data_IF_780037816465
#
_entry.id   IF_780037816465
#
_cell.length_a   1.000
_cell.length_b   1.000
_cell.length_c   1.000
_cell.angle_alpha   90.00
_cell.angle_beta   90.00
_cell.angle_gamma   90.00
#
_symmetry.space_group_name_H-M   'P 1'
#
loop_
_entity.id
_entity.type
_entity.pdbx_description
1 polymer ?
#
# COMPACT_ATOMS: atom_id res chain seq x y z
N UNK A 1 -23.53 3.01 47.39
CA UNK A 1 -22.67 3.72 46.22
C UNK A 1 -21.86 3.06 45.02
N UNK A 2 -22.35 3.42 44.08
CA UNK A 2 -21.85 2.63 42.99
C UNK A 2 -21.67 3.60 42.00
N UNK A 3 -20.81 4.48 41.52
CA UNK A 3 -21.18 5.33 39.93
C UNK A 3 -20.69 4.39 38.98
N UNK A 4 -22.65 4.47 38.32
CA UNK A 4 -22.36 4.08 36.74
C UNK A 4 -22.36 5.33 36.26
N UNK A 5 -21.51 5.56 34.55
CA UNK A 5 -21.75 6.16 34.10
C UNK A 5 -20.54 7.16 33.29
N UNK A 6 -19.02 6.15 32.90
CA UNK A 6 -18.70 6.63 32.19
C UNK A 6 -19.10 6.06 31.04
N UNK A 7 -19.60 7.56 29.98
CA UNK A 7 -19.44 7.29 28.48
C UNK A 7 -18.28 6.86 28.03
N UNK A 8 -18.47 5.40 27.44
CA UNK A 8 -16.81 5.14 26.74
C UNK A 8 -17.39 6.21 25.11
N UNK A 9 -16.43 6.88 24.53
CA UNK A 9 -16.85 7.46 23.48
C UNK A 9 -17.09 6.31 22.18
N UNK A 10 -17.69 6.25 21.22
CA UNK A 10 -17.56 5.30 20.37
C UNK A 10 -16.11 5.93 19.19
N UNK A 11 -15.28 5.88 19.15
CA UNK A 11 -14.47 5.58 18.31
C UNK A 11 -14.38 4.39 17.35
N UNK A 12 -14.37 4.43 16.01
CA UNK A 12 -14.32 3.56 15.37
C UNK A 12 -13.04 3.15 15.45
N UNK A 13 -12.88 1.76 16.28
CA UNK A 13 -12.06 0.70 15.90
C UNK A 13 -10.72 0.63 15.29
N UNK A 14 -9.59 2.25 15.82
CA UNK A 14 -8.17 2.19 15.02
C UNK A 14 -7.24 1.34 15.92
N UNK A 15 -7.53 0.64 16.23
CA UNK A 15 -7.33 -0.98 16.19
C UNK A 15 -7.09 -1.76 14.11
N UNK A 16 -6.34 -1.30 13.81
CA UNK A 16 -5.60 -2.16 12.55
C UNK A 16 -5.16 -3.46 13.44
N UNK A 17 -6.40 -4.36 13.91
CA UNK A 17 -6.58 -5.39 14.69
C UNK A 17 -4.44 -6.14 13.57
N UNK A 18 -3.86 -6.84 14.15
CA UNK A 18 -2.85 -6.96 14.25
C UNK A 18 -2.93 -8.47 13.82
N UNK A 19 -3.86 -8.70 12.65
CA UNK A 19 -4.10 -10.43 12.13
C UNK A 19 -3.64 -9.82 10.70
N UNK A 20 -2.13 -10.22 10.16
CA UNK A 20 -2.09 -10.16 8.61
C UNK A 20 -2.49 -9.06 8.11
N UNK A 21 -2.20 -7.99 7.98
CA UNK A 21 -1.75 -6.70 7.19
C UNK A 21 -0.80 -7.31 5.73
N UNK A 22 -1.28 -7.33 4.54
CA UNK A 22 -0.43 -8.08 4.40
C UNK A 22 1.20 -7.66 3.33
N UNK A 23 1.84 -8.17 3.94
CA UNK A 23 3.50 -7.56 4.13
C UNK A 23 3.91 -7.61 2.90
N UNK A 24 4.29 -6.43 2.62
CA UNK A 24 4.90 -5.74 1.42
C UNK A 24 6.41 -6.78 0.94
N UNK A 25 6.86 -6.88 2.05
CA UNK A 25 8.01 -7.59 2.01
C UNK A 25 7.96 -9.19 1.40
N UNK A 26 6.86 -9.84 2.09
CA UNK A 26 6.53 -11.16 1.50
C UNK A 26 6.90 -11.36 0.06
N UNK A 27 6.49 -10.27 -1.20
CA UNK A 27 6.36 -9.81 -2.28
C UNK A 27 7.79 -10.19 -3.07
N UNK A 28 8.22 -11.33 -3.49
CA UNK A 28 9.58 -11.65 -4.47
C UNK A 28 10.05 -11.61 -5.83
N UNK A 29 8.49 -11.62 -6.31
CA UNK A 29 8.79 -10.39 -7.29
C UNK A 29 7.51 -9.31 -8.03
N UNK A 30 7.82 -8.66 -8.83
CA UNK A 30 6.80 -7.65 -9.14
C UNK A 30 5.49 -7.92 -9.64
N UNK A 31 5.33 -8.93 -10.14
CA UNK A 31 3.85 -9.35 -9.60
C UNK A 31 3.41 -9.92 -8.61
N UNK A 32 4.09 -10.29 -7.51
CA UNK A 32 3.22 -10.63 -6.52
C UNK A 32 3.76 -8.93 -5.54
N UNK A 33 4.26 -8.15 -5.72
CA UNK A 33 4.29 -7.00 -5.39
C UNK A 33 2.56 -6.14 -6.06
N UNK A 34 2.40 -5.73 -6.89
CA UNK A 34 1.20 -5.41 -7.81
C UNK A 34 0.13 -5.99 -7.27
N UNK A 35 0.25 -7.62 -7.02
CA UNK A 35 -1.13 -8.56 -6.43
C UNK A 35 -1.49 -7.95 -4.82
N UNK A 36 -0.25 -8.12 -3.65
CA UNK A 36 -0.26 -7.49 -2.98
C UNK A 36 -0.28 -6.09 -2.67
N UNK A 37 -0.34 -4.83 -3.52
CA UNK A 37 -0.84 -3.96 -3.71
C UNK A 37 -2.59 -3.90 -3.77
N UNK A 38 -3.34 -4.95 -4.83
CA UNK A 38 -4.52 -4.77 -5.22
C UNK A 38 -5.41 -6.07 -3.94
N UNK A 39 -4.79 -6.58 -3.08
CA UNK A 39 -5.10 -7.13 -1.53
C UNK A 39 -5.07 -6.50 -0.69
N UNK A 40 -4.23 -4.95 -0.64
CA UNK A 40 -4.34 -4.14 0.42
C UNK A 40 -4.81 -3.49 0.23
N UNK A 41 -5.71 -2.79 -1.10
CA UNK A 41 -6.78 -2.11 -1.83
C UNK A 41 -7.94 -2.70 -1.39
N UNK A 42 -8.38 -3.83 -1.21
CA UNK A 42 -9.46 -4.54 -0.93
C UNK A 42 -9.61 -4.45 1.00
N UNK A 43 -8.52 -4.68 1.23
CA UNK A 43 -8.83 -4.76 2.95
C UNK A 43 -9.03 -3.13 3.54
N UNK A 44 -8.28 -2.12 3.16
CA UNK A 44 -8.28 -0.91 3.68
C UNK A 44 -9.66 -0.36 3.51
N UNK A 45 -11.07 -1.09 2.35
CA UNK A 45 -12.30 -1.02 2.30
C UNK A 45 -12.05 -0.34 1.04
N UNK A 46 -11.52 -1.29 -0.33
CA UNK A 46 -11.66 -1.21 -1.36
C UNK A 46 -11.75 0.17 -2.19
N UNK A 47 -10.62 0.60 -1.69
CA UNK A 47 -10.27 1.94 -2.77
C UNK A 47 -10.53 1.56 -4.30
N UNK A 48 -11.15 2.84 -5.08
CA UNK A 48 -11.01 2.64 -6.47
C UNK A 48 -9.75 3.44 -6.70
N UNK A 49 -9.12 3.24 -7.96
CA UNK A 49 -8.48 3.80 -8.49
C UNK A 49 -8.78 5.39 -8.63
N UNK A 50 -9.94 5.99 -9.06
CA UNK A 50 -10.07 7.70 -9.07
C UNK A 50 -9.95 7.90 -7.46
N UNK A 51 -10.47 7.10 -6.18
CA UNK A 51 -10.44 7.67 -5.35
C UNK A 51 -8.84 7.57 -4.64
N UNK A 52 -7.78 7.22 -5.12
CA UNK A 52 -6.12 6.96 -5.07
C UNK A 52 -5.99 8.19 -6.40
N UNK A 53 -6.34 8.89 -7.17
CA UNK A 53 -5.92 9.52 -8.08
C UNK A 53 -6.27 10.86 -6.93
N UNK A 54 -7.54 10.85 -6.61
CA UNK A 54 -8.13 12.31 -5.47
C UNK A 54 -7.47 12.26 -4.67
N UNK A 55 -6.96 11.21 -3.77
CA UNK A 55 -6.26 11.05 -2.87
C UNK A 55 -4.70 11.59 -2.63
N UNK A 56 -4.16 11.41 -3.94
CA UNK A 56 -2.62 11.56 -4.50
C UNK A 56 -2.49 12.78 -4.93
N UNK A 57 -3.56 13.64 -4.82
CA UNK A 57 -3.41 15.34 -4.96
C UNK A 57 -3.60 15.20 -6.97
N UNK A 58 -3.82 13.60 -7.76
CA UNK A 58 -3.43 14.07 -9.03
C UNK A 58 -2.39 13.72 -9.48
N UNK A 59 -1.36 13.34 -8.46
CA UNK A 59 0.35 13.18 -8.90
C UNK A 59 -0.03 11.61 -9.89
N UNK A 60 -0.91 10.78 -9.79
CA UNK A 60 -0.95 9.88 -10.68
C UNK A 60 -2.23 9.34 -10.97
N UNK A 61 -2.66 9.59 -12.45
CA UNK A 61 -3.94 8.96 -12.55
C UNK A 61 -4.60 8.03 -12.25
N UNK A 62 -5.87 7.67 -12.29
CA UNK A 62 -7.12 6.49 -12.48
C UNK A 62 -5.77 5.42 -13.07
N UNK A 63 -6.17 6.17 -14.65
CA UNK A 63 -6.00 5.06 -15.69
C UNK A 63 -3.95 4.87 -15.58
N UNK A 64 -3.40 5.74 -15.15
CA UNK A 64 -1.36 5.18 -14.57
C UNK A 64 -2.00 4.07 -13.51
N UNK A 65 -2.29 3.99 -12.59
CA UNK A 65 -2.64 3.36 -11.50
C UNK A 65 -3.05 1.78 -11.77
N UNK A 66 -4.58 1.99 -12.55
CA UNK A 66 -5.18 0.88 -13.42
C UNK A 66 -3.92 -0.08 -14.03
N UNK A 67 -3.59 0.38 -14.97
CA UNK A 67 -2.16 0.02 -15.80
C UNK A 67 -1.04 -0.82 -15.05
N UNK A 68 -0.61 0.22 -13.97
CA UNK A 68 0.38 -0.58 -13.55
C UNK A 68 0.19 -1.76 -12.60
N UNK A 69 -0.75 -1.64 -11.84
CA UNK A 69 -1.74 -2.70 -10.82
C UNK A 69 -1.72 -3.36 -12.08
N UNK A 70 -2.55 -3.47 -12.60
CA UNK A 70 -2.70 -4.63 -13.66
C UNK A 70 -1.40 -5.57 -14.63
N UNK A 71 -0.25 -4.44 -14.37
CA UNK A 71 0.94 -4.78 -15.14
C UNK A 71 1.51 -5.91 -14.33
N UNK A 72 2.31 -6.50 -14.39
CA UNK A 72 3.33 -7.59 -13.63
C UNK A 72 4.66 -6.95 -13.58
N UNK A 73 4.46 -6.27 -14.07
CA UNK A 73 5.86 -4.82 -13.74
C UNK A 73 6.02 -4.13 -12.97
N UNK A 74 7.32 -3.77 -12.20
CA UNK A 74 7.72 -3.23 -11.66
C UNK A 74 7.11 -1.47 -11.11
N UNK A 75 6.25 -1.17 -10.03
CA UNK A 75 5.60 0.08 -10.57
C UNK A 75 6.62 1.23 -10.44
N UNK A 76 6.86 2.30 -10.71
CA UNK A 76 7.64 3.84 -10.80
C UNK A 76 7.59 3.94 -9.36
N UNK A 77 8.97 4.19 -8.83
CA UNK A 77 9.02 4.72 -7.41
C UNK A 77 7.68 5.51 -7.26
N UNK A 78 7.55 6.76 -8.14
CA UNK A 78 6.62 7.84 -8.00
C UNK A 78 5.00 7.21 -7.56
N UNK A 79 4.23 6.37 -8.28
CA UNK A 79 3.66 5.23 -8.46
C UNK A 79 3.08 4.59 -6.64
N UNK A 80 4.54 4.26 -6.50
CA UNK A 80 4.48 3.82 -5.20
C UNK A 80 4.06 4.57 -4.17
N UNK A 81 4.56 5.66 -4.04
CA UNK A 81 4.57 6.81 -2.65
C UNK A 81 3.31 7.45 -3.30
N UNK A 82 2.84 7.99 -4.05
CA UNK A 82 1.70 8.14 -4.24
C UNK A 82 0.45 7.27 -3.51
N UNK A 83 0.58 5.82 -4.13
CA UNK A 83 -0.34 4.95 -3.62
C UNK A 83 -0.01 4.86 -1.95
N UNK A 84 1.01 4.69 -1.68
CA UNK A 84 1.30 4.57 -0.05
C UNK A 84 0.67 6.13 0.45
N UNK A 85 0.89 7.18 0.21
CA UNK A 85 0.35 8.87 0.55
C UNK A 85 -0.99 8.11 0.50
N UNK A 86 -2.03 8.03 -0.62
CA UNK A 86 -2.94 8.15 -0.88
C UNK A 86 -3.78 6.88 0.27
N UNK A 87 -3.02 5.55 0.65
CA UNK A 87 -3.70 4.42 1.13
C UNK A 87 -3.59 4.79 3.07
N UNK A 88 -2.48 5.27 2.91
CA UNK A 88 -1.78 5.24 4.71
C UNK A 88 -1.73 6.64 5.30
N UNK A 89 -1.46 7.73 4.58
CA UNK A 89 -1.25 8.80 4.75
C UNK A 89 0.22 8.85 5.51
N UNK A 90 0.28 9.63 6.52
CA UNK A 90 1.14 9.41 6.79
C UNK A 90 2.42 8.56 8.42
N UNK A 91 1.87 7.22 7.96
CA UNK A 91 2.14 6.38 8.58
C UNK A 91 3.75 5.84 8.46
N UNK A 92 4.31 6.84 8.68
CA UNK A 92 6.01 6.34 8.02
C UNK A 92 6.33 5.03 8.64
N UNK A 93 6.08 4.10 9.18
CA UNK A 93 7.08 2.65 9.31
C UNK A 93 6.04 1.55 8.45
N UNK A 94 4.71 2.23 7.82
CA UNK A 94 4.37 1.16 6.13
C UNK A 94 4.26 1.82 5.18
N UNK A 95 4.99 3.32 5.35
CA UNK A 95 5.67 4.11 4.27
C UNK A 95 7.00 3.12 3.88
N UNK A 96 7.69 2.73 5.05
CA UNK A 96 9.03 2.66 4.52
C UNK A 96 9.00 0.89 4.01
N UNK A 97 8.22 0.33 4.49
CA UNK A 97 8.55 -1.12 4.63
C UNK A 97 7.85 -1.12 3.03
N UNK A 98 6.75 -0.18 2.65
CA UNK A 98 6.91 -0.57 1.25
C UNK A 98 7.91 0.06 -0.13
N UNK A 99 8.82 0.90 0.33
CA UNK A 99 9.50 1.32 0.14
C UNK A 99 10.87 0.29 0.13
N UNK A 100 11.13 -0.19 1.04
CA UNK A 100 12.13 -1.31 1.23
C UNK A 100 12.06 -2.33 0.46
N UNK A 101 11.01 -3.20 0.58
CA UNK A 101 10.36 -3.94 -0.51
C UNK A 101 10.23 -3.71 -1.87
N UNK A 102 10.13 -2.37 -2.48
CA UNK A 102 10.37 -1.77 -3.90
C UNK A 102 11.61 -1.85 -4.02
N UNK A 103 12.61 -1.39 -3.15
CA UNK A 103 14.06 -0.95 -3.77
C UNK A 103 14.69 -2.80 -3.96
N UNK A 104 14.21 -3.74 -2.91
CA UNK A 104 14.88 -4.87 -3.00
C UNK A 104 14.44 -5.46 -4.35
N UNK A 105 13.06 -5.31 -4.81
CA UNK A 105 12.60 -6.18 -5.86
C UNK A 105 13.60 -5.10 -7.19
N UNK A 106 13.77 -4.27 -7.22
CA UNK A 106 14.68 -3.18 -8.31
C UNK A 106 15.99 -3.98 -8.28
N UNK A 107 16.62 -4.01 -7.21
CA UNK A 107 18.24 -4.62 -7.24
C UNK A 107 18.29 -6.02 -7.69
N UNK A 108 17.18 -6.61 -7.26
CA UNK A 108 17.17 -7.67 -7.81
C UNK A 108 16.67 -8.18 -9.17
N UNK A 109 15.78 -7.21 -9.99
CA UNK A 109 15.94 -6.89 -11.22
C UNK A 109 16.81 -6.53 -12.21
N UNK A 110 17.35 -5.73 -11.77
CA UNK A 110 19.04 -5.00 -12.11
C UNK A 110 19.66 -6.29 -12.34
N UNK A 111 20.31 -6.92 -11.10
CA UNK A 111 21.44 -7.55 -10.99
C UNK A 111 21.12 -9.19 -11.93
N UNK A 112 19.84 -9.12 -11.78
CA UNK A 112 19.20 -10.16 -13.26
C UNK A 112 19.90 -10.27 -14.66
N UNK A 113 19.69 -8.66 -14.81
CA UNK A 113 20.07 -8.30 -16.28
C UNK A 113 21.64 -8.04 -16.24
N UNK A 114 22.36 -7.89 -15.77
CA UNK A 114 23.84 -8.02 -15.17
C UNK A 114 24.55 -9.41 -15.63
N UNK A 115 23.74 -10.31 -15.38
CA UNK A 115 24.00 -11.55 -15.15
C UNK A 115 24.32 -12.54 -16.20
N UNK A 116 24.01 -12.00 -17.86
CA UNK A 116 23.95 -12.50 -18.75
C UNK A 116 24.78 -12.49 -20.13
#
# INVERSE_FOLDING_TARGET
MSATGVLEPTGPNRSLSAGTCPDPLHARTPAEFTRTMRSFLTRIGGLSYQELEYRSGGTVSARAFRGALESDHLPRYVMLLAFVTACVGANEPVCQRWIAAWRALRHETDGRFFAG
#
